data_IF_645296864308
#
_entry.id   IF_645296864308
#
_cell.length_a   1.000
_cell.length_b   1.000
_cell.length_c   1.000
_cell.angle_alpha   90.00
_cell.angle_beta   90.00
_cell.angle_gamma   90.00
#
_symmetry.space_group_name_H-M   'P 1'
#
loop_
_entity.id
_entity.type
_entity.pdbx_description
1 polymer ?
#
# COMPACT_ATOMS: atom_id res chain seq x y z
N UNK A 1 9.38 26.93 -53.68
CA UNK A 1 10.14 25.58 -53.79
C UNK A 1 9.47 24.46 -52.78
N UNK A 2 9.09 23.27 -53.47
CA UNK A 2 8.04 22.83 -52.44
C UNK A 2 8.52 22.04 -51.36
N UNK A 3 8.25 21.90 -50.01
CA UNK A 3 9.14 21.12 -48.79
C UNK A 3 9.81 20.32 -48.67
N UNK A 4 9.35 19.43 -49.68
CA UNK A 4 10.63 18.05 -50.35
C UNK A 4 11.65 18.00 -51.11
N UNK A 5 11.55 19.12 -51.52
CA UNK A 5 12.75 19.95 -52.47
C UNK A 5 13.65 20.55 -52.21
N UNK A 6 13.28 21.06 -50.74
CA UNK A 6 14.14 21.96 -49.62
C UNK A 6 15.60 20.65 -48.64
N UNK A 7 14.73 19.64 -48.43
CA UNK A 7 15.30 18.24 -48.29
C UNK A 7 16.69 17.49 -49.47
N UNK A 8 15.80 17.50 -50.63
CA UNK A 8 16.13 16.95 -51.59
C UNK A 8 18.01 17.41 -52.10
N UNK A 9 17.61 19.18 -51.87
CA UNK A 9 18.92 20.13 -51.61
C UNK A 9 19.98 20.13 -50.75
N UNK A 10 19.52 19.77 -49.58
CA UNK A 10 20.34 19.70 -48.64
C UNK A 10 20.25 18.38 -47.56
N UNK A 11 21.31 17.58 -48.07
CA UNK A 11 20.97 16.01 -47.55
C UNK A 11 21.67 15.55 -46.32
N UNK A 12 22.57 16.63 -45.61
CA UNK A 12 23.29 16.57 -44.73
C UNK A 12 22.36 17.51 -43.32
N UNK A 13 21.50 18.32 -43.99
CA UNK A 13 20.51 18.82 -42.94
C UNK A 13 19.40 17.59 -42.40
N UNK A 14 18.74 16.81 -43.43
CA UNK A 14 18.02 15.72 -43.61
C UNK A 14 18.66 14.54 -42.44
N UNK A 15 19.87 14.88 -43.02
CA UNK A 15 20.49 13.35 -42.11
C UNK A 15 20.71 13.46 -40.30
N UNK A 16 21.01 15.21 -40.60
CA UNK A 16 21.01 15.54 -38.77
C UNK A 16 20.10 15.58 -38.13
N UNK A 17 18.83 16.08 -38.99
CA UNK A 17 17.45 16.07 -37.94
C UNK A 17 16.43 14.27 -38.17
N UNK A 18 17.23 13.40 -38.66
CA UNK A 18 16.43 12.15 -38.46
C UNK A 18 17.24 11.76 -36.98
N UNK A 19 18.82 11.77 -37.08
CA UNK A 19 19.62 11.29 -36.14
C UNK A 19 19.25 12.65 -34.78
N UNK A 20 19.06 13.57 -34.81
CA UNK A 20 18.34 14.17 -33.33
C UNK A 20 16.99 13.62 -33.62
N UNK A 21 16.00 13.37 -34.26
CA UNK A 21 14.72 12.50 -33.95
C UNK A 21 15.04 11.19 -33.59
N UNK A 22 16.00 10.83 -33.65
CA UNK A 22 15.94 9.25 -33.38
C UNK A 22 16.86 9.31 -31.68
N UNK A 23 17.93 10.14 -31.67
CA UNK A 23 18.07 10.63 -30.51
C UNK A 23 16.78 10.78 -28.90
N UNK A 24 16.50 12.00 -29.63
CA UNK A 24 14.96 12.43 -28.78
C UNK A 24 14.17 11.14 -28.59
N UNK A 25 13.82 10.26 -29.75
CA UNK A 25 12.76 9.24 -29.37
C UNK A 25 13.40 8.19 -28.74
N UNK A 26 14.50 7.58 -28.86
CA UNK A 26 15.22 6.68 -28.04
C UNK A 26 15.43 7.34 -26.21
N UNK A 27 16.02 8.12 -25.98
CA UNK A 27 15.98 8.85 -24.91
C UNK A 27 14.16 8.90 -24.31
N UNK A 28 13.26 9.57 -25.09
CA UNK A 28 12.02 9.71 -24.75
C UNK A 28 10.94 8.51 -24.30
N UNK A 29 11.67 7.00 -25.02
CA UNK A 29 11.02 5.83 -24.64
C UNK A 29 11.66 5.41 -22.92
N UNK A 30 12.66 5.86 -22.73
CA UNK A 30 13.15 5.62 -21.34
C UNK A 30 12.13 5.84 -19.85
N UNK A 31 11.63 6.68 -20.63
CA UNK A 31 10.50 7.88 -19.75
C UNK A 31 9.45 7.69 -19.93
N UNK A 32 8.70 6.75 -21.08
CA UNK A 32 7.90 6.37 -21.32
C UNK A 32 6.88 5.80 -20.09
N UNK A 33 5.51 5.89 -19.41
CA UNK A 33 5.03 5.09 -18.58
C UNK A 33 4.45 3.68 -19.59
N UNK A 34 4.75 2.59 -18.55
CA UNK A 34 4.16 1.42 -18.86
C UNK A 34 3.30 0.69 -18.25
N UNK A 35 2.08 0.46 -18.16
CA UNK A 35 0.80 0.21 -17.75
C UNK A 35 0.49 -0.92 -18.53
N UNK A 36 -0.40 -1.79 -17.61
CA UNK A 36 -1.02 -3.06 -18.42
C UNK A 36 -2.33 -2.55 -19.32
N UNK A 37 -2.85 -1.62 -18.74
CA UNK A 37 -4.31 -0.74 -19.41
C UNK A 37 -4.11 1.10 -19.15
N UNK A 38 -4.58 1.99 -20.29
CA UNK A 38 -4.57 2.71 -20.23
C UNK A 38 -5.09 3.65 -18.88
N UNK A 39 -4.54 4.47 -18.15
CA UNK A 39 -5.23 5.43 -16.84
C UNK A 39 -6.56 5.67 -17.37
N UNK A 40 -7.89 4.72 -17.53
CA UNK A 40 -9.28 5.19 -17.72
C UNK A 40 -10.06 4.75 -16.72
N UNK A 41 -9.04 4.24 -15.45
CA UNK A 41 -9.91 4.26 -13.62
C UNK A 41 -10.00 5.62 -13.43
N UNK A 42 -10.89 6.69 -12.54
CA UNK A 42 -10.76 7.55 -11.86
C UNK A 42 -10.44 7.69 -10.83
N UNK A 43 -8.76 8.33 -9.97
CA UNK A 43 -8.00 8.02 -9.11
C UNK A 43 -9.28 8.16 -7.87
N UNK A 44 -8.82 7.53 -6.87
CA UNK A 44 -9.27 7.35 -5.55
C UNK A 44 -8.81 7.86 -4.00
N UNK A 45 -9.13 8.13 -3.20
CA UNK A 45 -8.82 8.31 -1.56
C UNK A 45 -9.76 7.80 -1.21
N UNK A 46 -9.21 7.17 0.15
CA UNK A 46 -9.76 5.87 0.39
C UNK A 46 -9.61 6.44 2.19
N UNK A 47 -10.88 6.89 2.85
CA UNK A 47 -10.73 7.32 4.22
C UNK A 47 -11.05 5.73 4.90
N UNK A 48 -10.51 5.22 5.75
CA UNK A 48 -10.40 4.02 6.61
C UNK A 48 -10.76 4.39 8.26
N UNK A 49 -11.81 3.89 8.63
CA UNK A 49 -12.42 3.84 10.13
C UNK A 49 -11.81 2.60 10.82
N UNK A 50 -12.08 1.89 12.40
CA UNK A 50 -12.28 1.19 13.24
C UNK A 50 -13.22 1.15 14.27
N UNK A 51 -14.23 1.14 14.06
CA UNK A 51 -15.32 0.83 15.50
C UNK A 51 -15.35 -0.44 15.81
N UNK A 52 -14.36 -1.03 16.73
CA UNK A 52 -15.23 -2.36 17.30
C UNK A 52 -15.92 -2.42 18.10
N UNK A 53 -16.47 -3.98 17.57
CA UNK A 53 -17.90 -4.19 17.30
C UNK A 53 -19.03 -3.15 17.82
N UNK A 54 -18.86 -2.42 16.87
CA UNK A 54 -20.01 -2.01 16.80
C UNK A 54 -20.74 -2.49 15.03
N UNK A 55 -21.98 -2.53 14.77
CA UNK A 55 -23.13 -3.12 14.16
C UNK A 55 -22.80 -1.99 12.42
N UNK A 56 -22.98 -2.95 11.10
CA UNK A 56 -23.10 -1.85 9.80
C UNK A 56 -23.79 -0.86 10.51
N UNK A 57 -25.17 -0.91 10.41
CA UNK A 57 -26.25 0.34 10.71
C UNK A 57 -25.74 1.51 11.80
N UNK A 58 -24.66 0.81 12.75
CA UNK A 58 -24.60 2.00 13.58
C UNK A 58 -22.97 2.55 13.18
N UNK A 59 -22.04 1.94 12.29
CA UNK A 59 -20.86 1.99 11.40
C UNK A 59 -21.05 3.73 10.69
N UNK A 60 -22.59 3.24 9.75
CA UNK A 60 -23.32 3.97 9.00
C UNK A 60 -23.75 5.21 9.38
N UNK A 61 -24.43 5.26 10.72
CA UNK A 61 -25.09 6.20 11.41
C UNK A 61 -24.02 7.46 12.02
N UNK A 62 -23.14 6.83 13.09
CA UNK A 62 -22.19 7.58 13.91
C UNK A 62 -20.82 7.78 13.45
N UNK A 63 -20.37 7.00 11.88
CA UNK A 63 -18.80 7.33 11.57
C UNK A 63 -18.87 7.63 10.30
N UNK A 64 -19.75 6.77 9.27
CA UNK A 64 -19.79 7.14 8.51
C UNK A 64 -20.57 8.68 7.70
N UNK A 65 -21.51 8.81 8.03
CA UNK A 65 -22.58 9.97 7.98
C UNK A 65 -21.62 11.15 8.29
N UNK A 66 -21.21 11.35 9.30
CA UNK A 66 -20.95 12.56 9.81
C UNK A 66 -19.27 12.99 8.67
N UNK A 67 -18.43 11.52 8.57
CA UNK A 67 -17.16 11.91 7.17
C UNK A 67 -17.85 12.07 6.77
N UNK A 68 -18.36 11.32 5.80
CA UNK A 68 -19.56 11.84 4.09
C UNK A 68 -19.94 13.24 4.11
N UNK A 69 -20.73 13.71 5.27
CA UNK A 69 -21.19 15.49 5.09
C UNK A 69 -20.22 16.08 5.03
N UNK A 70 -18.62 16.27 6.29
CA UNK A 70 -17.81 17.15 6.04
C UNK A 70 -16.74 16.82 4.75
N UNK A 71 -16.38 15.77 4.11
CA UNK A 71 -15.98 15.59 3.15
C UNK A 71 -17.27 15.69 1.86
N UNK A 72 -17.83 15.51 1.19
CA UNK A 72 -19.02 16.21 0.52
C UNK A 72 -18.85 17.52 0.05
N UNK A 73 -18.36 18.14 -0.91
CA UNK A 73 -18.55 19.27 -1.90
C UNK A 73 -16.69 19.57 -2.13
N UNK A 74 -15.78 18.21 -2.12
CA UNK A 74 -14.45 18.50 -2.50
C UNK A 74 -14.45 19.08 -3.50
N UNK A 75 -13.64 20.45 -3.84
CA UNK A 75 -13.22 20.27 -5.67
C UNK A 75 -13.10 18.69 -6.27
N UNK A 76 -13.65 18.81 -7.55
CA UNK A 76 -12.74 17.43 -8.70
C UNK A 76 -13.71 16.39 -7.85
N UNK A 77 -14.34 15.60 -6.82
CA UNK A 77 -14.72 14.88 -6.60
C UNK A 77 -16.13 14.65 -7.57
N UNK A 78 -16.16 13.39 -7.67
CA UNK A 78 -17.24 12.48 -8.56
C UNK A 78 -18.38 12.15 -7.89
N UNK A 79 -18.07 11.50 -7.02
CA UNK A 79 -19.10 10.46 -5.85
C UNK A 79 -18.16 10.22 -4.85
N UNK A 80 -19.08 9.68 -3.90
CA UNK A 80 -18.54 8.46 -2.68
C UNK A 80 -19.30 8.04 -2.48
N UNK A 81 -18.92 6.94 -2.12
CA UNK A 81 -19.59 5.34 -1.18
C UNK A 81 -19.21 5.11 -0.03
N UNK A 82 -19.49 4.89 1.15
CA UNK A 82 -18.92 4.06 2.08
C UNK A 82 -19.66 2.92 2.01
N UNK A 83 -19.02 2.06 2.93
CA UNK A 83 -19.23 0.42 3.50
C UNK A 83 -18.93 0.48 4.81
N UNK A 84 -19.61 -0.15 5.57
CA UNK A 84 -19.41 -0.61 6.70
C UNK A 84 -19.17 -2.02 6.86
N UNK A 85 -18.59 -2.64 7.46
CA UNK A 85 -18.13 -4.44 7.74
C UNK A 85 -18.63 -5.02 9.20
N UNK A 86 -18.84 -6.19 9.29
CA UNK A 86 -19.23 -6.75 10.62
C UNK A 86 -18.10 -7.13 11.89
N UNK A 87 -17.31 -6.65 11.00
CA UNK A 87 -15.62 -6.78 11.79
C UNK A 87 -15.75 -5.03 12.57
N UNK A 88 -16.87 -4.19 12.08
CA UNK A 88 -16.44 -2.71 12.66
C UNK A 88 -15.60 -1.85 11.75
N UNK A 89 -14.84 -2.25 10.57
CA UNK A 89 -14.36 -1.77 9.81
C UNK A 89 -15.46 -0.68 8.21
N UNK A 90 -15.17 0.88 8.53
CA UNK A 90 -15.47 1.52 7.40
C UNK A 90 -14.70 2.39 6.74
N UNK A 91 -15.00 2.31 5.44
CA UNK A 91 -14.08 2.39 4.23
C UNK A 91 -15.29 3.04 3.93
N UNK A 92 -14.63 4.16 3.28
CA UNK A 92 -15.40 5.44 2.71
C UNK A 92 -14.39 5.65 1.53
N UNK A 93 -14.88 5.71 0.09
CA UNK A 93 -14.15 5.62 -1.14
C UNK A 93 -14.26 7.59 -1.38
N UNK A 94 -13.84 8.34 -2.25
CA UNK A 94 -13.51 9.50 -2.57
C UNK A 94 -13.70 9.26 -4.11
N UNK A 95 -14.26 9.13 -4.99
CA UNK A 95 -13.95 9.16 -6.44
C UNK A 95 -13.53 10.50 -6.85
N UNK A 96 -12.79 10.93 -7.51
CA UNK A 96 -12.00 12.35 -8.11
C UNK A 96 -12.26 12.41 -10.08
N UNK A 97 -11.81 13.16 -10.82
CA UNK A 97 -12.09 13.39 -12.05
C UNK A 97 -10.46 12.98 -12.27
N UNK A 98 -10.73 12.06 -13.90
CA UNK A 98 -9.37 12.18 -14.31
C UNK A 98 -8.59 13.38 -14.36
N UNK A 99 -6.98 12.90 -14.03
CA UNK A 99 -6.05 14.27 -14.48
C UNK A 99 -5.80 15.19 -13.05
N UNK A 100 -6.61 14.55 -11.87
CA UNK A 100 -6.40 15.11 -10.44
C UNK A 100 -5.35 14.73 -9.93
N UNK A 101 -4.88 15.87 -9.39
CA UNK A 101 -3.53 15.42 -8.27
C UNK A 101 -3.86 14.98 -7.33
N UNK A 102 -3.78 13.77 -6.72
CA UNK A 102 -4.17 12.70 -5.80
C UNK A 102 -3.17 13.28 -4.69
N UNK A 103 -2.33 14.13 -4.56
CA UNK A 103 -1.43 14.89 -3.29
C UNK A 103 -2.47 15.59 -2.62
N UNK A 104 -2.65 16.74 -3.89
CA UNK A 104 -3.40 17.58 -3.32
C UNK A 104 -5.38 17.31 -2.64
N UNK A 105 -5.83 16.49 -3.66
CA UNK A 105 -6.79 15.69 -3.27
C UNK A 105 -6.60 14.87 -2.00
N UNK A 106 -5.37 14.28 -1.39
CA UNK A 106 -5.49 13.65 -0.58
C UNK A 106 -5.36 14.44 0.72
N UNK A 107 -4.62 15.54 0.54
CA UNK A 107 -4.59 16.56 1.63
C UNK A 107 -5.94 17.44 1.64
N UNK A 108 -6.95 17.98 0.93
CA UNK A 108 -7.87 18.00 1.18
C UNK A 108 -8.91 17.38 1.67
N UNK A 109 -9.05 15.82 1.64
CA UNK A 109 -9.92 14.75 2.31
C UNK A 109 -9.56 15.03 3.88
N UNK A 110 -8.30 14.29 3.75
CA UNK A 110 -7.71 14.31 5.74
C UNK A 110 -7.99 15.87 6.12
N UNK A 111 -8.18 17.12 5.97
CA UNK A 111 -8.25 17.81 6.17
C UNK A 111 -9.96 18.35 6.99
N UNK A 112 -10.68 17.50 5.68
CA UNK A 112 -12.48 17.33 6.17
C UNK A 112 -12.24 16.12 7.08
N UNK A 113 -11.42 15.74 6.88
CA UNK A 113 -11.52 14.25 8.24
C UNK A 113 -11.40 15.04 9.46
N UNK A 114 -10.66 15.75 9.74
CA UNK A 114 -9.81 16.36 10.70
C UNK A 114 -10.72 16.93 11.19
N UNK A 115 -11.79 17.71 10.66
CA UNK A 115 -12.42 18.70 10.87
C UNK A 115 -14.36 17.57 11.75
N UNK A 116 -14.09 16.83 11.07
CA UNK A 116 -15.00 15.70 11.56
C UNK A 116 -14.74 14.68 12.53
N UNK A 117 -13.63 15.14 13.28
CA UNK A 117 -13.20 14.06 13.93
C UNK A 117 -13.69 14.28 15.26
N UNK A 118 -14.05 15.39 15.95
CA UNK A 118 -15.02 15.95 16.97
C UNK A 118 -16.54 15.23 17.34
N UNK A 119 -17.23 14.81 15.57
CA UNK A 119 -18.12 14.26 15.81
C UNK A 119 -18.09 13.23 16.03
N UNK A 120 -17.09 12.32 15.93
CA UNK A 120 -17.01 10.59 15.70
C UNK A 120 -17.09 10.13 17.23
N UNK A 121 -17.04 8.78 17.19
CA UNK A 121 -16.79 8.25 18.76
C UNK A 121 -15.65 7.97 19.18
N UNK A 122 -15.58 7.87 20.38
CA UNK A 122 -14.63 7.82 21.34
C UNK A 122 -13.23 7.07 20.75
N UNK A 123 -13.87 5.23 20.55
CA UNK A 123 -13.22 4.63 20.34
C UNK A 123 -12.79 5.15 18.79
N UNK A 124 -12.98 5.62 18.07
CA UNK A 124 -12.79 5.44 16.64
C UNK A 124 -11.77 6.91 16.66
N UNK A 125 -12.20 7.86 17.01
CA UNK A 125 -10.82 9.05 17.62
C UNK A 125 -9.60 8.60 18.05
N UNK A 126 -9.97 7.30 19.45
CA UNK A 126 -9.02 6.89 20.09
C UNK A 126 -7.91 6.14 18.69
N UNK A 127 -8.23 5.38 18.27
CA UNK A 127 -7.27 4.14 16.88
C UNK A 127 -7.03 5.15 15.78
N UNK A 128 -7.93 6.36 15.20
CA UNK A 128 -7.50 7.39 14.76
C UNK A 128 -8.12 7.18 13.18
N UNK A 129 -8.12 7.58 12.12
CA UNK A 129 -8.74 7.88 10.86
C UNK A 129 -7.65 8.21 10.03
N UNK A 130 -7.64 6.73 8.94
CA UNK A 130 -6.68 6.79 7.88
C UNK A 130 -7.16 7.49 6.65
N UNK A 131 -6.51 7.80 5.79
CA UNK A 131 -6.36 8.59 4.87
C UNK A 131 -5.39 7.96 3.89
N UNK A 132 -5.72 7.36 2.82
CA UNK A 132 -4.59 6.76 1.60
C UNK A 132 -5.63 6.81 0.49
N UNK A 133 -4.38 6.98 -0.42
CA UNK A 133 -4.43 7.03 -2.13
C UNK A 133 -4.72 5.56 -2.23
N UNK A 134 -5.83 5.78 -3.26
CA UNK A 134 -5.96 3.97 -3.40
C UNK A 134 -6.25 3.85 -5.04
N UNK A 135 -5.07 3.45 -5.89
CA UNK A 135 -4.89 3.08 -7.25
C UNK A 135 -5.45 1.18 -6.97
N UNK A 136 -6.56 1.80 -8.49
CA UNK A 136 -7.31 0.38 -8.77
C UNK A 136 -5.87 -0.84 -9.25
N UNK A 137 -4.66 -0.56 -9.87
CA UNK A 137 -3.99 -1.11 -10.68
C UNK A 137 -3.24 -1.73 -9.46
N UNK A 138 -3.47 -3.12 -9.37
CA UNK A 138 -2.92 -3.73 -8.54
C UNK A 138 -1.80 -4.69 -9.28
N UNK A 139 -0.61 -4.49 -8.84
CA UNK A 139 0.40 -4.61 -10.15
C UNK A 139 0.98 -6.26 -9.81
N UNK A 140 1.20 -6.85 -8.57
CA UNK A 140 1.46 -8.15 -8.46
C UNK A 140 1.00 -8.24 -6.63
N UNK A 141 0.90 -9.70 -6.57
CA UNK A 141 0.70 -10.22 -5.55
C UNK A 141 2.12 -10.81 -4.82
N UNK A 142 2.64 -10.56 -3.98
CA UNK A 142 3.32 -11.80 -2.66
C UNK A 142 2.84 -12.31 -1.91
N UNK A 143 3.00 -13.83 -1.92
CA UNK A 143 2.83 -14.51 -0.34
C UNK A 143 3.81 -15.03 0.01
N UNK A 144 3.81 -14.81 1.41
CA UNK A 144 4.45 -15.49 2.71
C UNK A 144 4.25 -16.80 2.90
N UNK A 145 4.48 -17.51 3.16
CA UNK A 145 4.41 -18.92 3.49
C UNK A 145 5.20 -19.79 3.75
N UNK A 146 4.92 -20.43 4.83
CA UNK A 146 5.42 -21.52 5.52
C UNK A 146 5.35 -23.02 5.38
N UNK A 147 5.85 -23.42 4.21
CA UNK A 147 5.78 -24.73 3.56
C UNK A 147 5.85 -25.55 4.29
N UNK A 148 6.55 -25.77 5.65
CA UNK A 148 6.41 -26.94 6.40
C UNK A 148 5.53 -26.34 7.63
N UNK A 149 4.81 -26.19 7.82
CA UNK A 149 3.68 -25.51 8.54
C UNK A 149 4.54 -24.86 10.49
N UNK A 150 5.84 -24.67 9.62
CA UNK A 150 6.55 -24.76 11.32
C UNK A 150 6.10 -23.34 11.89
N UNK A 151 5.44 -21.98 11.03
CA UNK A 151 4.58 -21.19 11.56
C UNK A 151 3.72 -20.96 11.92
N UNK A 152 2.81 -20.24 12.66
CA UNK A 152 2.02 -19.98 12.61
C UNK A 152 1.12 -18.37 11.98
N UNK A 153 0.51 -18.56 10.88
CA UNK A 153 -0.45 -17.54 10.46
C UNK A 153 0.27 -15.97 10.70
N UNK A 154 -0.16 -15.77 12.06
CA UNK A 154 0.24 -15.03 13.11
C UNK A 154 1.97 -14.61 12.92
N UNK A 155 2.71 -15.44 13.20
CA UNK A 155 3.91 -15.01 12.96
C UNK A 155 3.97 -14.49 11.67
N UNK A 156 3.85 -15.05 10.53
CA UNK A 156 4.16 -15.17 9.24
C UNK A 156 3.70 -13.57 9.12
N UNK A 157 2.21 -13.19 9.28
CA UNK A 157 2.16 -11.89 9.45
C UNK A 157 2.96 -10.92 10.02
N UNK A 158 2.93 -11.12 11.38
CA UNK A 158 3.86 -9.91 12.16
C UNK A 158 4.97 -10.04 11.05
N UNK A 159 5.75 -11.13 10.57
CA UNK A 159 7.13 -10.70 10.11
C UNK A 159 7.12 -10.14 8.80
N UNK A 160 5.87 -10.40 7.87
CA UNK A 160 5.84 -9.73 6.72
C UNK A 160 5.40 -7.91 7.45
N UNK A 161 4.94 -7.87 8.31
CA UNK A 161 4.39 -6.26 8.79
C UNK A 161 5.82 -5.88 9.27
N UNK A 162 6.74 -6.54 10.06
CA UNK A 162 8.26 -5.74 10.22
C UNK A 162 9.18 -5.76 9.75
N UNK A 163 9.45 -6.60 8.76
CA UNK A 163 10.59 -6.77 8.21
C UNK A 163 10.25 -6.65 6.05
N UNK A 164 9.17 -7.07 5.92
CA UNK A 164 9.35 -6.90 4.35
C UNK A 164 8.03 -5.67 4.15
N UNK A 165 6.93 -5.17 4.02
CA UNK A 165 5.83 -4.29 4.49
C UNK A 165 6.57 -2.68 3.62
N UNK A 166 7.52 -2.37 5.02
CA UNK A 166 7.80 -0.87 4.70
C UNK A 166 9.30 -1.33 3.95
N UNK A 167 9.32 -2.11 3.53
CA UNK A 167 11.11 -2.32 2.76
C UNK A 167 10.23 -1.86 1.10
N UNK A 168 9.05 -3.05 1.14
CA UNK A 168 8.40 -2.82 -0.41
C UNK A 168 7.63 -1.20 -0.56
N UNK A 169 6.90 -0.83 0.28
CA UNK A 169 6.86 0.27 0.54
C UNK A 169 7.68 1.57 0.18
N UNK A 170 8.89 1.49 -0.03
CA UNK A 170 9.89 2.45 -0.16
C UNK A 170 10.21 2.63 -1.32
N UNK A 171 9.89 1.59 -2.56
CA UNK A 171 10.29 0.71 -3.51
C UNK A 171 9.90 2.17 -4.47
N UNK A 172 10.54 2.76 -5.52
CA UNK A 172 10.03 3.87 -6.76
C UNK A 172 8.90 3.42 -7.20
N UNK A 173 7.68 3.76 -7.42
CA UNK A 173 6.41 3.49 -8.40
C UNK A 173 5.64 2.63 -7.22
N UNK A 174 5.96 2.50 -6.05
CA UNK A 174 5.04 1.92 -5.21
C UNK A 174 3.94 2.90 -4.53
N UNK A 175 2.48 2.68 -4.68
CA UNK A 175 1.53 3.28 -4.13
C UNK A 175 1.14 2.89 -3.19
N UNK A 176 0.76 1.98 -2.73
CA UNK A 176 0.77 0.92 -1.43
C UNK A 176 1.16 -0.36 -1.19
N UNK A 177 1.32 -0.73 -0.29
CA UNK A 177 1.68 -2.33 0.06
C UNK A 177 0.25 -2.61 1.34
N UNK A 178 -0.65 -3.59 0.90
CA UNK A 178 -1.00 -4.04 1.91
C UNK A 178 -0.72 -5.75 2.57
N UNK A 179 -1.31 -5.94 3.66
CA UNK A 179 -1.06 -7.43 3.85
C UNK A 179 -2.78 -7.96 4.46
N UNK A 180 -3.06 -8.80 3.49
CA UNK A 180 -3.90 -9.84 3.91
C UNK A 180 -4.08 -11.49 4.62
N UNK A 181 -4.82 -11.40 5.27
CA UNK A 181 -4.15 -12.45 6.26
C UNK A 181 -4.84 -12.63 7.57
N UNK A 182 -4.29 -13.65 8.94
CA UNK A 182 -4.46 -13.19 10.05
C UNK A 182 -4.17 -11.53 10.29
N UNK A 183 -4.59 -10.55 11.73
CA UNK A 183 -4.76 -9.56 11.67
C UNK A 183 -3.41 -9.59 12.77
N UNK A 184 -2.73 -8.47 13.17
CA UNK A 184 -1.02 -8.41 13.93
C UNK A 184 -1.54 -8.76 15.30
N UNK A 185 0.19 -9.13 15.70
CA UNK A 185 -0.14 -9.12 17.43
C UNK A 185 -1.32 -8.83 18.27
N UNK A 186 -1.89 -9.36 18.91
CA UNK A 186 -2.49 -8.45 19.92
C UNK A 186 -2.99 -9.11 21.23
N UNK A 187 -2.45 -9.05 22.37
CA UNK A 187 -3.07 -9.41 23.36
C UNK A 187 -4.43 -9.79 23.41
N UNK A 188 -4.99 -11.00 23.68
CA UNK A 188 -6.33 -11.53 23.60
C UNK A 188 -6.72 -11.81 24.91
N UNK A 189 -8.10 -10.83 25.73
CA UNK A 189 -8.61 -11.33 26.69
C UNK A 189 -10.53 -12.04 26.63
N UNK A 190 -10.21 -13.13 26.86
CA UNK A 190 -11.70 -13.97 26.73
C UNK A 190 -12.13 -13.82 27.92
N UNK A 191 -13.07 -12.99 28.51
CA UNK A 191 -13.95 -12.92 29.34
C UNK A 191 -14.49 -13.89 29.18
N UNK A 192 -14.69 -14.46 31.27
CA UNK A 192 -15.87 -15.62 31.38
C UNK A 192 -16.83 -14.45 32.36
N UNK A 193 -18.24 -14.71 31.64
CA UNK A 193 -19.09 -14.05 31.80
C UNK A 193 -19.82 -14.29 33.50
N UNK A 194 -20.12 -15.42 33.23
CA UNK A 194 -20.56 -16.12 35.19
C UNK A 194 -19.42 -15.74 36.12
N UNK A 195 -17.98 -15.73 35.63
CA UNK A 195 -16.82 -15.67 36.82
C UNK A 195 -16.91 -13.80 36.74
N UNK A 196 -17.61 -13.36 35.53
CA UNK A 196 -17.05 -11.54 35.75
C UNK A 196 -18.59 -11.46 36.97
N UNK A 197 -19.29 -11.71 36.32
CA UNK A 197 -21.04 -11.51 37.01
C UNK A 197 -20.79 -11.93 38.24
N UNK A 198 -19.93 -13.12 38.65
CA UNK A 198 -20.33 -13.75 40.28
C UNK A 198 -19.22 -12.61 40.98
N UNK A 199 -18.37 -12.04 40.52
CA UNK A 199 -17.62 -10.81 41.12
C UNK A 199 -18.21 -9.49 41.01
N UNK A 200 -19.27 -9.16 40.27
CA UNK A 200 -19.95 -8.04 40.61
C UNK A 200 -19.28 -7.11 39.56
N UNK A 201 -18.50 -7.34 38.56
CA UNK A 201 -17.79 -6.50 37.81
C UNK A 201 -19.04 -6.84 36.01
N UNK A 202 -18.64 -5.45 35.77
CA UNK A 202 -18.76 -5.33 33.96
C UNK A 202 -17.78 -5.67 33.27
N UNK A 203 -18.06 -5.66 32.16
CA UNK A 203 -17.48 -5.80 30.87
C UNK A 203 -16.10 -4.31 30.70
N UNK A 204 -17.14 -3.20 30.93
CA UNK A 204 -16.95 -1.88 31.10
C UNK A 204 -15.63 -1.94 31.99
N UNK A 205 -16.03 -2.60 33.53
CA UNK A 205 -15.04 -2.24 34.43
C UNK A 205 -13.92 -3.01 34.50
N UNK A 206 -13.91 -4.02 33.38
CA UNK A 206 -12.51 -4.50 32.86
C UNK A 206 -11.83 -3.85 32.09
N UNK A 207 -12.81 -3.48 31.23
CA UNK A 207 -11.74 -2.64 30.00
C UNK A 207 -11.58 -1.24 30.59
N UNK A 208 -11.45 -0.51 31.45
CA UNK A 208 -11.30 0.59 32.46
C UNK A 208 -9.89 0.05 33.21
N UNK A 209 -10.22 -1.10 34.19
CA UNK A 209 -9.08 -1.71 34.58
C UNK A 209 -7.99 -1.78 34.19
N UNK A 210 -7.54 -1.91 32.68
CA UNK A 210 -7.04 -2.60 31.66
C UNK A 210 -6.21 -1.60 31.27
N UNK A 211 -7.04 -0.53 31.08
CA UNK A 211 -6.88 1.29 30.51
C UNK A 211 -5.53 1.94 31.45
N UNK A 212 -6.04 1.36 32.54
CA UNK A 212 -5.51 2.78 33.76
C UNK A 212 -4.44 1.62 33.97
N UNK A 213 -4.46 0.35 33.70
CA UNK A 213 -2.49 -0.40 34.25
C UNK A 213 -1.76 -0.55 33.42
N UNK A 214 -2.46 -0.61 31.87
CA UNK A 214 -1.61 -0.83 30.60
C UNK A 214 -0.97 0.37 29.96
N UNK A 215 -0.84 1.78 31.05
CA UNK A 215 -0.50 2.67 30.40
C UNK A 215 0.92 3.50 30.44
N UNK A 216 1.38 3.87 29.70
CA UNK A 216 2.96 4.42 29.74
C UNK A 216 2.70 5.90 29.90
N UNK A 217 3.55 6.01 31.56
CA UNK A 217 3.69 7.10 31.99
C UNK A 217 4.67 7.63 32.16
N UNK A 218 5.69 8.74 31.92
CA UNK A 218 6.30 9.60 31.98
C UNK A 218 6.73 9.89 33.48
N UNK A 219 7.41 9.24 34.07
CA UNK A 219 7.85 9.45 35.83
C UNK A 219 8.37 10.85 36.03
N UNK A 220 9.30 11.35 35.12
CA UNK A 220 10.10 12.35 35.31
C UNK A 220 11.32 12.13 35.72
N UNK A 221 12.07 13.33 36.51
CA UNK A 221 13.27 12.63 37.03
C UNK A 221 12.95 13.59 38.60
N UNK A 222 13.88 13.39 39.32
CA UNK A 222 14.33 13.46 40.55
C UNK A 222 15.75 14.07 40.79
N UNK A 223 15.72 15.30 41.06
CA UNK A 223 17.05 15.99 41.40
C UNK A 223 17.35 17.45 40.02
N UNK A 224 16.14 17.80 39.64
CA UNK A 224 15.92 18.17 38.11
C UNK A 224 15.34 19.81 39.05
N UNK A 225 16.26 20.85 38.51
CA UNK A 225 15.90 22.64 38.91
C UNK A 225 14.37 22.65 38.60
N UNK A 226 13.44 23.80 39.58
CA UNK A 226 14.42 24.07 40.46
C UNK A 226 14.38 23.41 42.09
N UNK A 227 15.40 23.43 42.43
CA UNK A 227 14.99 22.65 43.97
C UNK A 227 15.31 23.45 45.41
N UNK A 228 14.96 23.51 46.49
CA UNK A 228 15.20 24.47 47.24
C UNK A 228 16.87 24.19 48.03
N UNK A 229 17.46 22.56 47.57
CA UNK A 229 18.74 22.33 48.12
C UNK A 229 19.07 21.65 46.70
N UNK A 230 20.01 22.58 46.10
CA UNK A 230 21.16 22.01 44.91
C UNK A 230 21.40 20.58 45.07
N UNK A 231 21.38 19.67 44.13
CA UNK A 231 22.13 18.55 43.71
C UNK A 231 22.67 18.23 43.09
N UNK A 232 23.86 17.83 42.86
CA UNK A 232 24.36 17.89 41.31
C UNK A 232 24.14 16.46 40.50
N UNK A 233 23.11 15.58 41.08
CA UNK A 233 22.50 14.48 40.59
C UNK A 233 22.03 14.49 40.17
N UNK A 234 20.56 14.28 38.98
CA UNK A 234 19.36 14.03 37.99
C UNK A 234 19.33 12.78 38.04
N UNK A 235 18.26 12.16 38.49
CA UNK A 235 17.98 10.80 38.00
C UNK A 235 16.40 10.51 36.99
N UNK A 236 16.45 9.99 36.19
CA UNK A 236 15.63 9.82 35.94
C UNK A 236 14.56 8.90 36.40
N UNK A 237 13.15 8.83 36.60
CA UNK A 237 12.16 8.02 36.79
C UNK A 237 11.88 7.12 35.84
N UNK A 238 12.01 5.70 35.62
CA UNK A 238 11.46 4.96 34.85
C UNK A 238 10.36 3.97 35.66
N UNK A 239 8.96 4.71 34.98
CA UNK A 239 8.18 3.94 35.32
C UNK A 239 7.70 2.63 34.28
N UNK A 240 7.45 1.44 35.07
CA UNK A 240 6.99 0.14 34.37
C UNK A 240 6.13 0.73 33.08
N UNK A 241 6.49 0.13 32.00
CA UNK A 241 5.58 1.10 30.90
C UNK A 241 3.98 -0.14 30.35
N UNK A 242 4.17 0.02 29.23
CA UNK A 242 3.11 -1.07 28.73
C UNK A 242 3.17 -2.41 29.32
N UNK A 243 2.52 -3.41 29.90
CA UNK A 243 2.29 -5.04 30.00
C UNK A 243 2.40 -5.17 28.41
N UNK A 244 3.49 -6.45 28.44
CA UNK A 244 3.81 -7.11 27.34
C UNK A 244 3.69 -8.45 27.30
N UNK A 245 3.76 -9.59 28.05
CA UNK A 245 3.47 -11.01 28.53
C UNK A 245 2.25 -11.39 28.89
N UNK A 246 1.64 -12.41 28.87
CA UNK A 246 0.22 -13.09 28.96
C UNK A 246 0.36 -13.07 30.82
N UNK A 247 1.19 -13.17 30.95
CA UNK A 247 1.03 -13.46 32.71
C UNK A 247 1.52 -11.73 33.71
N UNK A 248 1.88 -11.23 33.07
CA UNK A 248 2.12 -9.37 33.30
C UNK A 248 -0.24 -9.05 32.86
N UNK A 249 -0.52 -9.07 31.86
CA UNK A 249 -1.85 -8.63 32.05
C UNK A 249 -2.94 -9.73 32.93
N UNK A 250 -2.53 -10.83 32.98
CA UNK A 250 -3.35 -11.73 34.17
C UNK A 250 -3.02 -11.09 35.51
N UNK A 251 -2.31 -10.64 35.95
CA UNK A 251 -2.01 -10.12 37.31
C UNK A 251 -2.86 -8.48 37.14
N UNK A 252 -2.92 -8.08 36.44
CA UNK A 252 -3.92 -6.56 36.52
C UNK A 252 -5.06 -6.76 37.60
N UNK A 253 -4.74 -5.33 38.48
CA UNK A 253 -6.04 -5.68 39.10
C UNK A 253 -7.22 -5.32 39.69
N UNK A 254 -8.26 -5.83 39.06
CA UNK A 254 -9.67 -5.44 38.77
C UNK A 254 -10.49 -5.18 40.09
N UNK A 255 -10.40 -5.51 41.03
CA UNK A 255 -10.76 -4.76 42.21
C UNK A 255 -10.75 -5.29 43.54
N UNK A 256 -10.40 -4.64 45.03
CA UNK A 256 -10.12 -5.43 46.46
C UNK A 256 -11.85 -5.82 46.44
N UNK A 257 -11.62 -7.37 46.87
CA UNK A 257 -12.65 -7.75 47.80
C UNK A 257 -13.12 -7.65 48.52
N UNK A 258 -13.98 -8.37 49.35
CA UNK A 258 -14.53 -7.59 51.03
C UNK A 258 -13.41 -7.90 51.51
N UNK A 259 -12.72 -8.54 51.82
CA UNK A 259 -11.74 -8.66 52.87
C UNK A 259 -10.29 -8.46 52.74
N UNK A 260 -10.47 -7.67 51.63
CA UNK A 260 -9.30 -6.71 50.81
C UNK A 260 -8.22 -7.70 50.10
N UNK A 261 -8.91 -8.85 49.26
CA UNK A 261 -7.90 -9.81 48.93
C UNK A 261 -8.16 -9.32 47.22
N UNK A 262 -6.92 -8.67 46.61
CA UNK A 262 -6.69 -8.62 45.32
C UNK A 262 -7.88 -9.39 44.17
N UNK A 263 -8.93 -9.28 43.15
CA UNK A 263 -9.24 -10.31 42.58
C UNK A 263 -8.67 -9.61 40.60
N UNK A 264 -7.84 -10.82 40.58
CA UNK A 264 -7.26 -10.47 39.15
C UNK A 264 -7.63 -10.99 37.66
N UNK A 265 -7.09 -10.43 36.43
CA UNK A 265 -8.15 -10.43 35.57
C UNK A 265 -7.85 -12.13 35.45
N UNK A 266 -6.92 -12.84 35.24
CA UNK A 266 -6.91 -14.32 35.61
C UNK A 266 -7.62 -14.66 36.44
N UNK A 267 -8.23 -14.35 36.79
CA UNK A 267 -10.05 -14.98 37.68
C UNK A 267 -10.83 -14.98 37.26
N UNK A 268 -10.97 -13.88 36.28
CA UNK A 268 -12.43 -14.03 35.78
C UNK A 268 -12.00 -13.99 33.90
N UNK A 269 -10.51 -14.12 33.41
CA UNK A 269 -10.33 -14.45 31.67
C UNK A 269 -9.35 -15.13 31.46
N UNK A 270 -9.23 -15.62 30.26
CA UNK A 270 -8.25 -16.34 29.92
C UNK A 270 -7.65 -15.02 28.84
N UNK A 271 -5.92 -14.85 29.02
CA UNK A 271 -5.48 -14.03 28.34
C UNK A 271 -4.53 -15.32 27.63
N UNK A 272 -4.12 -14.30 25.83
CA UNK A 272 -3.45 -15.44 25.38
C UNK A 272 -3.12 -13.88 24.21
N UNK A 273 -1.47 -14.45 23.96
CA UNK A 273 -1.10 -13.52 22.52
C UNK A 273 -1.77 -14.52 21.02
N UNK A 274 -2.73 -13.81 20.72
CA UNK A 274 -3.10 -14.25 19.46
C UNK A 274 -3.08 -12.81 18.22
N UNK A 275 -4.18 -13.27 17.22
CA UNK A 275 -4.26 -12.20 16.27
C UNK A 275 -5.07 -10.73 16.79
N UNK A 276 -5.28 -9.66 16.31
CA UNK A 276 -6.10 -8.75 16.20
C UNK A 276 -7.35 -9.11 15.78
N UNK A 277 -7.02 -9.58 15.09
CA UNK A 277 -8.72 -10.24 14.05
C UNK A 277 -8.17 -11.31 13.29
N UNK A 278 -9.27 -11.59 13.17
CA UNK A 278 -9.30 -13.59 12.37
C UNK A 278 -10.25 -13.70 11.25
N UNK A 279 -10.91 -12.35 10.50
CA UNK A 279 -11.81 -12.63 9.76
C UNK A 279 -11.42 -12.93 8.20
N UNK A 280 -10.20 -12.54 8.45
CA UNK A 280 -9.30 -12.50 7.05
C UNK A 280 -8.37 -14.00 7.06
N UNK A 281 -8.86 -14.54 6.11
CA UNK A 281 -7.73 -15.65 5.68
C UNK A 281 -7.28 -15.59 4.28
N UNK A 282 -5.77 -15.55 4.05
CA UNK A 282 -4.80 -15.97 3.05
C UNK A 282 -4.47 -17.24 2.41
N UNK A 283 -4.42 -18.03 2.00
CA UNK A 283 -4.08 -19.43 1.55
C UNK A 283 -3.46 -19.29 0.23
N UNK A 284 -2.17 -20.25 -0.05
CA UNK A 284 -1.83 -20.38 -1.51
C UNK A 284 -1.11 -21.77 -1.75
N UNK A 285 -2.21 -22.09 -2.74
CA UNK A 285 -2.21 -23.53 -2.73
C UNK A 285 -2.93 -24.37 -1.71
N UNK A 286 -4.01 -24.33 -1.13
CA UNK A 286 -3.87 -24.85 0.78
C UNK A 286 -3.59 -25.17 1.33
N UNK A 287 -2.61 -24.02 1.41
CA UNK A 287 -1.30 -23.64 2.86
C UNK A 287 -1.92 -22.64 2.95
N UNK A 288 -1.46 -22.16 4.46
CA UNK A 288 -1.65 -21.07 4.83
C UNK A 288 -1.23 -19.85 4.77
N UNK A 289 -1.33 -18.78 3.96
CA UNK A 289 -0.07 -17.85 3.65
C UNK A 289 -0.67 -16.17 4.10
N UNK A 290 0.19 -15.27 3.77
CA UNK A 290 0.47 -13.98 4.02
C UNK A 290 0.33 -13.13 3.00
N UNK A 291 -0.54 -12.79 2.00
CA UNK A 291 -1.06 -12.36 0.80
C UNK A 291 -0.32 -10.66 1.15
N UNK A 292 0.65 -10.25 0.40
CA UNK A 292 1.28 -9.33 -0.04
C UNK A 292 1.01 -8.29 -1.52
N UNK A 293 -0.55 -7.64 -1.39
CA UNK A 293 -0.58 -6.76 -2.75
C UNK A 293 0.06 -5.61 -2.86
N UNK A 294 0.47 -5.42 -3.37
CA UNK A 294 1.38 -4.14 -3.98
C UNK A 294 1.06 -3.19 -5.26
N UNK A 295 0.51 -1.93 -5.17
CA UNK A 295 -0.52 -1.44 -5.71
C UNK A 295 0.81 -0.36 -5.76
N UNK A 296 0.57 0.03 -7.55
CA UNK A 296 1.30 0.92 -8.30
C UNK A 296 1.17 2.44 -8.22
N UNK A 297 1.58 3.51 -7.87
CA UNK A 297 1.49 4.45 -8.22
C UNK A 297 0.98 5.13 -9.48
N UNK A 298 0.34 5.78 -9.80
CA UNK A 298 -0.45 6.16 -11.08
C UNK A 298 0.87 6.84 -11.91
N UNK A 299 1.20 6.59 -13.44
CA UNK A 299 2.14 7.04 -13.92
C UNK A 299 3.67 6.01 -13.34
N UNK A 300 3.70 5.14 -12.68
CA UNK A 300 4.67 4.50 -12.62
C UNK A 300 4.62 3.39 -13.76
N UNK A 301 6.02 2.96 -13.79
CA UNK A 301 6.50 1.42 -14.53
C UNK A 301 6.11 0.43 -13.91
N UNK A 302 5.20 -0.21 -14.54
CA UNK A 302 4.71 -1.35 -14.08
C UNK A 302 5.87 -2.45 -13.84
N UNK A 303 6.48 -2.55 -14.84
CA UNK A 303 7.95 -4.00 -15.97
C UNK A 303 8.80 -3.06 -14.34
N UNK A 304 9.08 -1.91 -14.40
CA UNK A 304 10.03 -1.36 -13.83
C UNK A 304 9.95 -1.50 -11.90
N UNK A 305 9.07 -1.13 -11.90
CA UNK A 305 8.52 -2.00 -10.22
C UNK A 305 8.10 -3.36 -9.86
N UNK A 306 7.96 -4.14 -11.10
CA UNK A 306 7.64 -5.74 -11.15
C UNK A 306 8.80 -6.16 -10.75
N UNK A 307 10.10 -5.74 -11.48
CA UNK A 307 12.27 -5.68 -11.09
C UNK A 307 12.11 -5.40 -9.92
N UNK A 308 12.00 -4.28 -9.76
CA UNK A 308 12.25 -3.81 -7.81
C UNK A 308 11.51 -4.49 -7.36
N UNK A 309 10.64 -5.36 -7.25
CA UNK A 309 9.69 -5.79 -6.08
C UNK A 309 10.79 -7.46 -6.03
N UNK A 310 10.55 -7.85 -7.21
CA UNK A 310 11.21 -9.72 -7.15
C UNK A 310 12.86 -9.12 -6.79
N UNK A 311 13.52 -8.29 -6.98
CA UNK A 311 14.72 -8.00 -6.36
C UNK A 311 14.86 -8.13 -5.25
N UNK A 312 14.25 -6.97 -4.33
CA UNK A 312 13.90 -6.42 -2.89
C UNK A 312 13.71 -7.73 -2.10
N UNK A 313 12.86 -8.65 -2.92
CA UNK A 313 12.39 -10.11 -2.26
C UNK A 313 13.11 -10.93 -2.20
N UNK A 314 13.90 -11.18 -3.36
CA UNK A 314 15.25 -12.06 -3.31
C UNK A 314 16.44 -11.61 -2.52
N UNK A 315 16.71 -10.62 -2.40
CA UNK A 315 17.65 -9.91 -1.23
C UNK A 315 17.19 -10.38 0.07
N UNK A 316 15.78 -10.16 0.56
CA UNK A 316 15.03 -10.42 1.64
C UNK A 316 14.90 -11.52 1.88
N UNK A 317 14.92 -12.59 1.30
CA UNK A 317 14.82 -14.27 1.35
C UNK A 317 16.04 -14.82 2.05
N UNK A 318 17.19 -13.99 1.67
CA UNK A 318 18.41 -14.26 2.58
C UNK A 318 18.78 -14.41 4.21
N UNK A 319 17.85 -13.43 4.07
CA UNK A 319 17.77 -13.05 6.08
C UNK A 319 15.97 -13.94 6.51
N UNK A 320 15.58 -14.71 5.51
CA UNK A 320 14.53 -15.17 6.40
C UNK A 320 14.86 -16.56 7.24
N UNK A 321 13.85 -16.52 7.90
CA UNK A 321 14.16 -17.77 8.94
C UNK A 321 13.88 -19.05 8.40
N UNK A 322 14.42 -20.14 8.80
CA UNK A 322 14.51 -21.90 8.35
C UNK A 322 13.36 -22.03 8.37
N UNK A 323 12.78 -22.47 7.08
CA UNK A 323 11.26 -22.84 6.85
C UNK A 323 10.09 -21.54 6.58
N UNK A 324 10.51 -20.50 6.40
CA UNK A 324 9.53 -19.30 5.92
C UNK A 324 9.96 -19.42 4.49
N UNK A 325 9.42 -18.79 3.32
CA UNK A 325 9.49 -18.82 2.07
C UNK A 325 8.13 -17.74 1.21
N UNK A 326 8.91 -17.24 -0.10
CA UNK A 326 7.72 -16.59 -0.80
C UNK A 326 7.53 -16.84 -2.11
N UNK A 327 6.25 -16.78 -2.20
CA UNK A 327 5.89 -16.98 -4.39
C UNK A 327 5.47 -15.69 -5.00
N UNK A 328 5.39 -15.57 -5.74
CA UNK A 328 4.25 -14.56 -6.31
C UNK A 328 3.94 -14.94 -7.26
N UNK A 329 2.41 -15.26 -6.92
CA UNK A 329 1.48 -16.00 -7.05
C UNK A 329 0.65 -15.16 -8.70
N UNK A 330 0.56 -13.81 -8.85
CA UNK A 330 -0.16 -12.84 -9.45
C UNK A 330 0.90 -12.03 -9.80
N UNK A 331 1.02 -11.75 -10.94
CA UNK A 331 1.84 -10.75 -12.07
C UNK A 331 1.75 -10.84 -13.28
N UNK A 332 0.67 -9.59 -13.62
CA UNK A 332 0.30 -9.58 -14.88
C UNK A 332 1.75 -9.10 -15.68
N UNK A 333 2.78 -8.27 -15.35
CA UNK A 333 4.00 -7.56 -15.95
C UNK A 333 4.20 -8.86 -16.61
N UNK A 334 3.90 -9.96 -16.41
CA UNK A 334 4.45 -11.10 -17.34
C UNK A 334 3.70 -11.21 -18.59
N UNK A 335 2.80 -11.03 -18.83
CA UNK A 335 1.46 -10.79 -20.14
C UNK A 335 2.11 -9.73 -20.85
N UNK A 336 2.46 -8.52 -19.69
CA UNK A 336 3.14 -7.36 -20.37
C UNK A 336 3.87 -7.29 -21.42
N UNK A 337 5.43 -8.50 -20.35
CA UNK A 337 6.57 -8.35 -20.89
C UNK A 337 6.30 -9.24 -22.80
N UNK A 338 5.48 -10.20 -22.51
CA UNK A 338 5.21 -11.28 -23.36
C UNK A 338 4.79 -10.28 -24.63
N UNK A 339 4.02 -9.48 -24.63
CA UNK A 339 3.14 -8.38 -25.29
C UNK A 339 3.58 -7.98 -25.98
N UNK A 340 5.00 -7.47 -25.21
CA UNK A 340 5.79 -6.31 -26.17
C UNK A 340 7.07 -7.07 -26.34
N UNK A 341 7.40 -8.53 -26.03
CA UNK A 341 7.65 -8.73 -27.08
C UNK A 341 7.64 -9.63 -28.61
N UNK A 342 6.04 -9.62 -28.92
CA UNK A 342 5.68 -9.94 -29.49
C UNK A 342 5.60 -8.94 -30.64
N UNK A 343 5.37 -8.03 -30.01
CA UNK A 343 5.48 -6.60 -30.96
C UNK A 343 6.79 -6.12 -31.45
N UNK A 344 7.67 -6.42 -30.31
CA UNK A 344 8.86 -6.17 -31.07
C UNK A 344 9.16 -7.52 -32.55
N UNK A 345 8.96 -8.40 -32.19
CA UNK A 345 9.27 -9.38 -33.22
C UNK A 345 8.82 -9.43 -34.44
N UNK A 346 6.81 -9.09 -34.14
CA UNK A 346 6.35 -8.78 -35.71
C UNK A 346 6.41 -7.54 -36.27
N UNK A 347 6.96 -6.40 -35.59
CA UNK A 347 7.63 -5.41 -35.84
C UNK A 347 9.14 -5.83 -36.99
N UNK A 348 9.82 -6.04 -36.23
CA UNK A 348 11.29 -6.82 -37.26
C UNK A 348 10.55 -7.42 -38.44
N UNK A 349 9.73 -8.40 -38.26
CA UNK A 349 9.52 -9.60 -39.42
C UNK A 349 8.51 -8.19 -40.87
N UNK A 350 7.73 -7.69 -40.40
CA UNK A 350 7.17 -6.78 -41.08
C UNK A 350 8.57 -5.63 -41.67
N UNK A 351 9.26 -5.19 -40.84
CA UNK A 351 10.66 -4.25 -41.61
C UNK A 351 10.86 -5.07 -42.46
N UNK A 352 11.48 -6.57 -42.19
CA UNK A 352 12.14 -6.94 -43.11
C UNK A 352 11.19 -7.40 -44.96
N UNK A 353 10.10 -7.48 -44.37
CA UNK A 353 9.03 -7.68 -45.68
C UNK A 353 9.27 -6.35 -46.33
N UNK A 354 8.81 -5.19 -45.62
CA UNK A 354 9.25 -3.93 -46.02
C UNK A 354 10.22 -3.81 -46.67
N UNK A 355 11.32 -4.03 -46.29
CA UNK A 355 12.75 -3.91 -46.87
C UNK A 355 12.76 -5.04 -48.82
N UNK A 356 12.34 -6.09 -48.09
CA UNK A 356 12.19 -7.17 -49.40
C UNK A 356 11.44 -6.73 -50.17
N UNK A 357 10.62 -5.98 -50.33
CA UNK A 357 9.52 -5.59 -50.86
C UNK A 357 9.88 -4.32 -51.60
N UNK A 358 10.69 -3.34 -51.37
CA UNK A 358 11.44 -2.08 -51.61
C UNK A 358 12.88 -2.64 -52.56
N UNK A 359 13.16 -3.53 -51.85
CA UNK A 359 14.56 -3.76 -53.11
C UNK A 359 13.99 -4.68 -54.15
N UNK A 360 12.99 -5.38 -54.17
CA UNK A 360 12.10 -6.10 -55.48
C UNK A 360 11.86 -5.34 -56.42
N UNK A 361 11.04 -4.19 -55.74
CA UNK A 361 10.39 -3.10 -56.81
C UNK A 361 11.36 -1.87 -57.33
N UNK A 362 12.13 -1.39 -56.65
CA UNK A 362 13.46 -0.53 -56.90
C UNK A 362 14.39 -0.75 -57.52
N UNK A 363 14.78 -2.21 -57.77
CA UNK A 363 16.05 -2.55 -58.26
C UNK A 363 17.63 -2.51 -57.93
N UNK A 364 17.62 -1.82 -56.82
CA UNK A 364 18.57 -1.15 -56.84
C UNK A 364 18.92 -1.09 -55.29
N UNK A 365 19.99 -1.46 -54.97
CA UNK A 365 19.95 -1.60 -53.20
C UNK A 365 20.56 -0.48 -52.77
N UNK A 366 20.87 0.68 -53.44
CA UNK A 366 21.39 1.84 -52.56
C UNK A 366 20.22 3.05 -52.74
N UNK A 367 19.17 2.66 -53.66
CA UNK A 367 18.20 3.77 -53.50
C UNK A 367 17.32 3.09 -52.33
N UNK A 368 17.03 1.43 -51.81
CA UNK A 368 16.42 1.52 -50.86
C UNK A 368 17.21 1.45 -49.29
N UNK A 369 18.19 2.28 -49.33
CA UNK A 369 18.62 2.87 -48.10
C UNK A 369 17.97 4.09 -47.63
N UNK A 370 17.01 4.33 -48.19
CA UNK A 370 16.94 5.49 -47.75
C UNK A 370 15.31 5.52 -47.40
N UNK A 371 14.04 4.23 -47.98
CA UNK A 371 12.72 4.02 -47.07
C UNK A 371 13.47 2.94 -46.32
N UNK A 372 14.55 2.44 -45.81
CA UNK A 372 14.93 1.62 -45.11
C UNK A 372 15.42 2.31 -43.61
N UNK A 373 15.96 3.33 -44.00
CA UNK A 373 16.70 4.65 -42.94
C UNK A 373 15.01 5.21 -42.45
N UNK A 374 14.14 5.27 -43.49
CA UNK A 374 13.00 6.44 -42.82
C UNK A 374 11.88 5.37 -41.83
N UNK A 375 11.82 3.85 -41.86
CA UNK A 375 11.17 3.67 -41.06
C UNK A 375 11.61 3.53 -39.81
N UNK A 376 13.05 3.39 -39.37
CA UNK A 376 13.33 3.09 -38.02
C UNK A 376 13.43 4.29 -37.55
N UNK A 377 13.69 5.98 -38.23
CA UNK A 377 13.22 7.05 -37.86
C UNK A 377 11.99 7.41 -37.43
N UNK A 378 10.99 6.92 -38.57
CA UNK A 378 9.64 6.95 -37.90
C UNK A 378 9.19 6.85 -36.97
N UNK A 379 9.64 5.13 -36.74
CA UNK A 379 8.93 4.62 -35.45
C UNK A 379 9.62 4.83 -33.77
N UNK A 380 11.01 5.65 -34.30
CA UNK A 380 11.51 5.40 -32.99
C UNK A 380 11.26 7.23 -32.85
N UNK A 381 11.13 8.01 -33.39
CA UNK A 381 10.61 9.20 -33.37
C UNK A 381 9.08 9.62 -32.90
N UNK A 382 8.15 8.33 -32.83
CA UNK A 382 6.65 8.71 -32.93
C UNK A 382 6.80 8.74 -31.07
N UNK A 383 7.71 7.93 -30.38
CA UNK A 383 8.14 7.80 -29.15
C UNK A 383 8.12 9.33 -28.69
N UNK A 384 9.07 10.04 -28.90
CA UNK A 384 9.43 11.45 -28.66
C UNK A 384 7.94 12.27 -29.18
N UNK A 385 6.98 12.12 -29.75
CA UNK A 385 5.59 12.84 -29.82
C UNK A 385 4.80 12.39 -28.66
N UNK A 386 4.68 10.75 -28.22
CA UNK A 386 4.14 10.32 -27.39
C UNK A 386 4.35 11.01 -25.87
N UNK A 387 5.62 10.84 -25.69
CA UNK A 387 6.21 11.45 -24.07
C UNK A 387 5.80 13.26 -24.38
N UNK A 388 5.99 13.70 -25.38
CA UNK A 388 5.46 15.30 -25.25
C UNK A 388 3.51 15.45 -25.33
N UNK A 389 2.96 14.46 -25.34
CA UNK A 389 1.84 14.19 -25.13
C UNK A 389 1.14 13.68 -23.97
N UNK A 390 2.05 13.40 -22.99
CA UNK A 390 1.75 12.62 -21.97
C UNK A 390 1.12 11.36 -22.32
N UNK A 391 1.43 10.40 -23.13
CA UNK A 391 0.84 9.26 -23.65
C UNK A 391 1.46 8.14 -22.74
N UNK A 392 0.86 6.92 -22.50
CA UNK A 392 1.63 5.84 -21.90
C UNK A 392 1.90 4.59 -23.25
N UNK A 393 2.75 3.56 -22.72
CA UNK A 393 2.98 2.52 -23.63
C UNK A 393 1.64 1.38 -22.84
N UNK A 394 1.15 0.70 -23.62
CA UNK A 394 -0.02 -0.42 -23.05
C UNK A 394 -0.64 -0.80 -24.15
#
# INVERSE_FOLDING_TARGET
MGFSQFFIQRPIFAAVLSIITVVVGAISLQFLPVSEYPEVAPPTIVVRAIYPGASPDVIATTVASPLEEAINGIEDSLYMSSQGTTDGIMTLTVTFKLGTDLDQAQVKVQNRVNQALPKLPEEVRRLGVTTLKSSPDLTMVVHLISPDARYSDVYVRNYATLQIKDQLARLPGVGQVQLFGSGDYSMRIWLDPEKTAARGLSALDVVRSIQEQNAQVAAGSVGQPPLADPTDLTLTVNARGRLVTEQEFGEIVLKNGDQGEPVYLRDIARVELGASEYSLRAQLNNSTAVAIPIFQSPGSNAIALSDSVRKTMAELKENFPEGLDYKIAYDPTVFVRKSIDAVIVTLLEAILLVVLVVIVFLQTWRASIIPLAAVPVSLIGTFAVMHALGFSVN
#
